data_IF_573741998013
#
_entry.id   IF_573741998013
#
_cell.length_a   1.000
_cell.length_b   1.000
_cell.length_c   1.000
_cell.angle_alpha   90.00
_cell.angle_beta   90.00
_cell.angle_gamma   90.00
#
_symmetry.space_group_name_H-M   'P 1'
#
loop_
_entity.id
_entity.type
_entity.pdbx_description
1 polymer ?
#
# COMPACT_ATOMS: atom_id res chain seq x y z
N UNK A 1 17.12 12.49 -8.05
CA UNK A 1 16.64 13.69 -6.91
C UNK A 1 16.03 13.27 -6.01
N UNK A 2 15.86 12.54 -4.86
CA UNK A 2 15.08 12.21 -4.24
C UNK A 2 14.97 13.65 -3.14
N UNK A 3 13.64 14.18 -3.33
CA UNK A 3 13.79 15.19 -2.18
C UNK A 3 13.45 14.58 -0.83
N UNK A 4 14.81 15.48 -0.08
CA UNK A 4 14.92 15.80 1.40
C UNK A 4 12.92 15.63 2.38
N UNK A 5 12.36 14.74 3.01
CA UNK A 5 11.67 14.46 3.63
C UNK A 5 10.25 13.53 3.25
N UNK A 6 10.82 12.51 2.09
CA UNK A 6 10.03 11.45 1.67
C UNK A 6 9.99 10.43 3.35
N UNK A 7 8.68 10.66 4.23
CA UNK A 7 8.71 9.89 4.82
C UNK A 7 8.23 8.65 4.17
N UNK A 8 9.15 7.34 4.39
CA UNK A 8 8.48 6.04 3.76
C UNK A 8 7.54 5.64 4.59
N UNK A 9 6.51 5.88 5.14
CA UNK A 9 5.30 5.05 5.95
C UNK A 9 5.31 4.15 5.01
N UNK A 10 5.70 2.98 5.81
CA UNK A 10 5.37 1.19 5.95
C UNK A 10 4.04 1.39 6.07
N UNK A 11 3.27 0.96 5.17
CA UNK A 11 1.74 0.53 5.69
C UNK A 11 1.20 -0.86 5.65
N UNK A 12 1.08 -1.39 6.77
CA UNK A 12 0.87 -2.49 6.94
C UNK A 12 0.14 -3.43 5.88
N UNK A 13 -0.35 -4.45 5.70
CA UNK A 13 -0.69 -5.49 5.01
C UNK A 13 -2.50 -4.80 5.47
N UNK A 14 -3.43 -4.66 6.40
CA UNK A 14 -3.90 -4.70 7.44
C UNK A 14 -4.58 -3.21 6.90
N UNK A 15 -3.62 -1.60 6.64
CA UNK A 15 -3.99 -0.51 6.22
C UNK A 15 -4.61 -0.76 4.83
N UNK A 16 -3.44 -1.22 3.74
CA UNK A 16 -4.20 -1.62 2.78
C UNK A 16 -5.12 -2.35 2.16
N UNK A 17 -5.04 -3.70 3.09
CA UNK A 17 -6.53 -4.12 2.50
C UNK A 17 -7.89 -2.82 3.23
N UNK A 18 -7.54 -2.43 4.55
CA UNK A 18 -8.74 -1.44 4.90
C UNK A 18 -8.97 -0.57 3.92
N UNK A 19 -7.94 -0.14 3.31
CA UNK A 19 -8.16 1.14 2.15
C UNK A 19 -8.97 0.49 0.81
N UNK A 20 -8.66 -0.46 0.76
CA UNK A 20 -9.40 -1.02 -0.38
C UNK A 20 -10.76 -1.50 -0.30
N UNK A 21 -10.94 -2.11 1.12
CA UNK A 21 -12.48 -2.47 1.54
C UNK A 21 -13.45 -0.98 0.97
N UNK A 22 -12.64 -0.11 2.06
CA UNK A 22 -13.59 1.13 1.91
C UNK A 22 -13.89 1.45 0.71
N UNK A 23 -12.58 1.38 -0.38
CA UNK A 23 -13.19 1.92 -2.04
C UNK A 23 -14.36 0.96 -2.29
N UNK A 24 -14.38 -0.14 -2.24
CA UNK A 24 -15.37 -1.53 -2.53
C UNK A 24 -16.97 -1.08 -1.71
N UNK A 25 -16.49 -0.20 -0.81
CA UNK A 25 -17.90 -0.26 -0.34
C UNK A 25 -18.32 1.64 -0.89
N UNK A 26 -17.51 2.03 -2.03
CA UNK A 26 -17.66 3.32 -3.22
C UNK A 26 -16.92 4.46 -2.25
N UNK A 27 -16.18 4.60 -1.15
CA UNK A 27 -15.74 5.71 -0.80
C UNK A 27 -14.71 6.50 -2.05
N UNK A 28 -14.78 7.83 -1.65
CA UNK A 28 -13.34 8.30 -2.51
C UNK A 28 -12.26 8.23 -2.04
N UNK A 29 -10.99 8.59 -3.49
CA UNK A 29 -9.88 8.60 -2.81
C UNK A 29 -9.56 9.78 -1.37
N UNK A 30 -10.00 10.61 -1.45
CA UNK A 30 -10.15 11.40 -0.53
C UNK A 30 -9.97 11.13 1.10
N UNK A 31 -11.45 10.97 1.38
CA UNK A 31 -11.79 10.04 2.16
C UNK A 31 -11.19 8.78 2.76
N UNK A 32 -10.62 7.96 2.04
CA UNK A 32 -10.17 6.90 2.31
C UNK A 32 -8.98 7.19 3.23
N UNK A 33 -8.03 8.31 1.98
CA UNK A 33 -6.81 8.16 2.86
C UNK A 33 -6.85 9.66 4.09
N UNK A 34 -7.62 10.25 4.19
CA UNK A 34 -8.09 10.87 5.51
C UNK A 34 -8.60 10.21 6.45
N UNK A 35 -9.23 8.99 6.49
CA UNK A 35 -9.66 7.93 7.66
C UNK A 35 -8.65 7.05 7.51
N UNK A 36 -7.76 6.63 7.18
CA UNK A 36 -6.37 6.16 7.10
C UNK A 36 -5.56 7.03 7.62
N UNK A 37 -5.52 8.33 7.57
CA UNK A 37 -4.11 8.88 7.50
C UNK A 37 -2.76 9.00 6.41
N UNK A 38 -3.45 8.58 5.27
CA UNK A 38 -2.33 8.28 3.90
C UNK A 38 -2.41 9.73 3.40
N UNK A 39 -0.81 9.92 3.59
CA UNK A 39 -0.86 11.56 3.05
C UNK A 39 -0.70 11.47 1.49
N UNK A 40 -0.34 9.76 1.13
CA UNK A 40 0.01 9.78 -0.89
C UNK A 40 -0.71 9.41 -1.11
N UNK A 41 -2.30 9.89 -1.78
CA UNK A 41 -3.34 9.16 -2.40
C UNK A 41 -2.92 8.42 -3.76
N UNK A 42 -1.65 8.56 -3.94
CA UNK A 42 -1.25 8.05 -5.44
C UNK A 42 -0.98 6.51 -4.95
N UNK A 43 -0.50 6.58 -4.04
CA UNK A 43 0.02 5.16 -3.32
C UNK A 43 -1.56 3.79 -3.64
N UNK A 44 -2.85 5.12 -3.03
CA UNK A 44 -4.00 4.57 -2.98
C UNK A 44 -4.59 3.95 -4.58
N UNK A 45 -3.99 4.48 -5.78
CA UNK A 45 -4.01 3.48 -6.82
C UNK A 45 -3.33 2.63 -7.58
N UNK A 46 -1.93 2.66 -7.14
CA UNK A 46 -1.22 1.67 -7.28
C UNK A 46 -1.53 0.26 -6.14
N UNK A 47 -1.84 0.73 -5.07
CA UNK A 47 -3.00 -0.47 -4.32
C UNK A 47 -3.85 -1.03 -5.04
N UNK A 48 -5.09 -0.11 -5.72
CA UNK A 48 -6.11 -0.65 -6.72
C UNK A 48 -5.48 -2.04 -7.63
N UNK A 49 -4.51 -1.00 -8.19
CA UNK A 49 -4.29 -1.20 -9.77
C UNK A 49 -3.37 -3.31 -9.65
N UNK A 50 -2.59 -3.04 -8.11
CA UNK A 50 -1.97 -4.53 -7.59
C UNK A 50 -3.44 -5.44 -7.41
N UNK A 51 -4.74 -4.98 -6.66
CA UNK A 51 -5.27 -5.61 -6.19
C UNK A 51 -6.12 -6.09 -6.91
N UNK A 52 -6.27 -5.45 -8.25
CA UNK A 52 -7.26 -6.30 -9.32
C UNK A 52 -6.22 -7.07 -10.01
N UNK A 53 -4.90 -7.09 -10.10
CA UNK A 53 -3.65 -7.52 -11.11
C UNK A 53 -3.69 -8.90 -10.32
N UNK A 54 -3.64 -9.06 -9.40
CA UNK A 54 -2.95 -10.08 -8.14
C UNK A 54 -3.90 -10.11 -6.76
N UNK A 55 -5.01 -9.20 -6.82
CA UNK A 55 -5.99 -9.73 -4.92
C UNK A 55 -5.12 -9.19 -3.73
N UNK A 56 -5.09 -9.84 -3.23
CA UNK A 56 -4.42 -9.68 -1.99
C UNK A 56 -2.66 -9.49 -1.59
N UNK A 57 -2.69 -10.44 -2.55
CA UNK A 57 -1.31 -10.72 -2.69
C UNK A 57 -0.46 -9.72 -2.87
N UNK A 58 -1.33 -8.59 -4.30
CA UNK A 58 -0.43 -7.47 -5.00
C UNK A 58 -0.49 -6.69 -3.59
N UNK A 59 -1.20 -6.37 -2.86
CA UNK A 59 -0.77 -5.72 -1.37
C UNK A 59 0.03 -5.92 -0.70
N UNK A 60 0.62 -7.21 -0.34
CA UNK A 60 1.47 -7.67 0.29
C UNK A 60 3.15 -6.99 -0.37
N UNK A 61 3.33 -6.72 0.67
CA UNK A 61 5.42 -5.77 0.27
C UNK A 61 5.84 -6.85 -0.22
N UNK A 62 6.37 -7.30 -1.19
CA UNK A 62 7.36 -8.51 -1.79
C UNK A 62 8.54 -8.16 -1.47
N UNK A 63 8.80 -6.74 -0.66
CA UNK A 63 10.27 -6.61 -0.78
C UNK A 63 10.84 -6.84 0.49
N UNK A 64 10.27 -7.96 0.91
CA UNK A 64 10.78 -8.80 1.83
C UNK A 64 11.46 -10.50 1.10
N UNK A 65 11.95 -10.58 -0.09
CA UNK A 65 12.53 -12.24 -0.73
C UNK A 65 14.42 -11.59 -0.62
N UNK A 66 15.03 -10.29 -0.33
CA UNK A 66 16.20 -10.11 -0.31
C UNK A 66 16.60 -10.05 1.37
N UNK A 67 16.49 -10.89 2.08
CA UNK A 67 17.13 -10.61 3.13
C UNK A 67 17.91 -12.62 3.81
N UNK A 68 18.65 -13.02 3.41
CA UNK A 68 18.97 -14.19 3.90
C UNK A 68 19.51 -15.37 2.47
N UNK A 69 20.36 -14.90 1.91
CA UNK A 69 21.64 -15.67 1.67
C UNK A 69 22.22 -16.46 2.72
N UNK A 70 22.05 -17.57 3.39
CA UNK A 70 22.67 -18.52 4.52
C UNK A 70 22.36 -19.57 3.42
N UNK A 71 23.19 -20.39 2.90
CA UNK A 71 24.71 -20.85 3.10
C UNK A 71 25.09 -21.85 3.43
N UNK A 72 25.08 -23.10 2.85
CA UNK A 72 25.64 -24.83 3.12
C UNK A 72 26.71 -24.84 1.71
#
# INVERSE_FOLDING_TARGET
MAKKGQIFCSYSLETKKKAIDMRLQGMTKKEVAAALGIADIGRLKVWMRKYREYGDLGLMDQRKRVQGTEGI
#
